data_IF_153454458302
#
_entry.id   IF_153454458302
#
_cell.length_a   1.000
_cell.length_b   1.000
_cell.length_c   1.000
_cell.angle_alpha   90.00
_cell.angle_beta   90.00
_cell.angle_gamma   90.00
#
_symmetry.space_group_name_H-M   'P 1'
#
loop_
_entity.id
_entity.type
_entity.pdbx_description
1 polymer ?
#
# COMPACT_ATOMS: atom_id res chain seq x y z
N UNK A 1 -27.10 8.25 2.27
CA UNK A 1 -26.60 7.93 3.55
C UNK A 1 -25.08 7.48 3.23
N UNK A 2 -23.99 8.14 3.60
CA UNK A 2 -22.68 7.60 3.45
C UNK A 2 -22.09 6.99 4.95
N UNK A 3 -21.96 5.48 4.60
CA UNK A 3 -21.84 4.97 6.09
C UNK A 3 -20.19 5.17 6.35
N UNK A 4 -20.79 5.92 7.75
CA UNK A 4 -19.30 6.80 8.51
C UNK A 4 -18.29 5.38 8.85
N UNK A 5 -18.62 4.15 8.71
CA UNK A 5 -18.01 3.23 8.71
C UNK A 5 -16.53 2.79 7.74
N UNK A 6 -17.15 3.12 6.31
CA UNK A 6 -16.32 3.11 5.20
C UNK A 6 -15.20 4.29 5.25
N UNK A 7 -15.36 5.27 6.24
CA UNK A 7 -14.57 6.57 5.77
C UNK A 7 -13.28 6.24 6.52
N UNK A 8 -13.90 5.68 7.66
CA UNK A 8 -12.62 5.49 8.59
C UNK A 8 -11.60 4.73 8.37
N UNK A 9 -11.23 3.52 7.95
CA UNK A 9 -10.59 2.77 7.18
C UNK A 9 -9.62 3.61 6.10
N UNK A 10 -10.44 4.55 5.54
CA UNK A 10 -9.79 5.33 4.51
C UNK A 10 -8.85 6.60 4.69
N UNK A 11 -9.82 7.08 6.44
CA UNK A 11 -8.41 7.96 6.52
C UNK A 11 -7.32 7.59 7.55
N UNK A 12 -7.30 6.24 8.54
CA UNK A 12 -6.54 5.65 8.41
C UNK A 12 -5.61 5.31 7.72
N UNK A 13 -5.82 4.51 6.77
CA UNK A 13 -4.99 4.46 5.39
C UNK A 13 -4.09 5.50 4.79
N UNK A 14 -4.62 6.71 4.58
CA UNK A 14 -4.32 7.69 4.15
C UNK A 14 -2.66 8.40 5.33
N UNK A 15 -3.47 8.17 6.78
CA UNK A 15 -2.35 8.72 7.94
C UNK A 15 -1.49 8.00 8.14
N UNK A 16 -1.45 6.49 7.63
CA UNK A 16 -0.51 5.52 7.70
C UNK A 16 0.40 5.57 6.65
N UNK A 17 0.28 5.89 5.27
CA UNK A 17 0.59 6.59 4.03
C UNK A 17 1.77 7.61 4.46
N UNK A 18 1.01 9.12 4.71
CA UNK A 18 1.95 9.97 5.10
C UNK A 18 2.84 9.80 6.35
N UNK A 19 2.69 9.15 7.22
CA UNK A 19 3.87 8.51 8.09
C UNK A 19 4.51 8.05 7.45
N UNK A 20 4.18 6.94 6.57
CA UNK A 20 5.30 5.58 6.09
C UNK A 20 6.17 5.99 5.49
N UNK A 21 5.62 7.63 4.64
CA UNK A 21 6.78 7.98 3.59
C UNK A 21 7.11 9.44 3.99
N UNK A 22 7.11 9.96 5.25
CA UNK A 22 7.51 11.46 5.63
C UNK A 22 6.91 12.49 4.76
N UNK A 23 5.80 12.18 4.34
CA UNK A 23 5.25 13.16 3.30
C UNK A 23 4.68 14.63 4.51
N UNK A 24 4.50 15.95 3.37
CA UNK A 24 3.74 17.08 4.48
C UNK A 24 2.05 16.60 4.37
N UNK A 25 1.78 15.96 3.37
CA UNK A 25 0.40 16.10 3.29
C UNK A 25 -0.45 14.84 2.01
N UNK A 26 -1.27 14.40 2.89
CA UNK A 26 -1.69 12.99 1.65
C UNK A 26 -2.36 13.78 0.01
N UNK A 27 -1.84 13.38 -0.51
CA UNK A 27 -2.58 13.48 -2.49
C UNK A 27 -3.13 12.56 -3.04
N UNK A 28 -4.07 12.83 -3.31
CA UNK A 28 -5.20 12.05 -4.23
C UNK A 28 -4.76 11.16 -5.45
N UNK A 29 -4.04 11.97 -6.36
CA UNK A 29 -2.99 11.85 -7.27
C UNK A 29 -1.82 11.22 -7.26
N UNK A 30 -1.13 11.19 -6.47
CA UNK A 30 -0.06 11.03 -5.69
C UNK A 30 0.50 9.49 -6.59
N UNK A 31 -0.60 8.61 -6.29
CA UNK A 31 -0.44 6.81 -7.11
C UNK A 31 -0.21 7.21 -8.34
N UNK A 32 -0.69 8.46 -8.81
CA UNK A 32 -0.11 8.54 -10.50
C UNK A 32 1.61 8.27 -10.94
N UNK A 33 2.35 8.87 -9.67
CA UNK A 33 3.77 9.49 -9.76
C UNK A 33 4.80 8.07 -9.53
N UNK A 34 5.88 7.44 -10.10
CA UNK A 34 6.50 6.43 -10.53
C UNK A 34 6.86 6.13 -8.65
N UNK A 35 7.95 7.67 -8.81
CA UNK A 35 8.28 7.37 -7.36
C UNK A 35 7.35 7.31 -6.18
N UNK A 36 6.80 7.90 -5.88
CA UNK A 36 5.43 7.50 -5.22
C UNK A 36 5.33 6.29 -4.91
N UNK A 37 5.18 5.22 -5.69
CA UNK A 37 4.56 4.10 -5.90
C UNK A 37 5.95 2.99 -4.99
N UNK A 38 7.13 3.69 -5.74
CA UNK A 38 8.53 2.97 -5.48
C UNK A 38 8.78 3.34 -3.73
N UNK A 39 8.70 4.89 -3.69
CA UNK A 39 8.79 4.62 -2.30
C UNK A 39 7.42 3.85 -1.05
N UNK A 40 6.43 4.31 -1.52
CA UNK A 40 5.08 3.19 -0.72
C UNK A 40 5.22 1.74 -0.82
N UNK A 41 6.07 0.84 -2.30
CA UNK A 41 6.52 0.07 -1.67
C UNK A 41 7.75 -0.90 -0.86
N UNK A 42 8.95 0.54 -0.76
CA UNK A 42 9.90 -0.06 0.00
C UNK A 42 9.22 0.12 1.27
N UNK A 43 8.54 0.94 1.86
CA UNK A 43 8.12 1.22 2.93
C UNK A 43 7.07 0.31 3.34
N UNK A 44 6.75 -0.66 2.32
CA UNK A 44 5.71 -1.99 2.71
C UNK A 44 4.41 -1.52 2.67
N UNK A 45 4.12 -0.83 2.29
CA UNK A 45 2.52 -0.55 1.58
C UNK A 45 2.45 -1.43 0.74
N UNK A 46 1.48 -2.22 1.07
CA UNK A 46 0.37 -3.00 -0.08
C UNK A 46 -0.43 -2.29 -0.81
N UNK A 47 -0.66 -2.89 -1.84
CA UNK A 47 -1.50 -2.30 -3.55
C UNK A 47 -2.75 -2.32 -2.68
N UNK A 48 -3.17 -3.36 -1.73
CA UNK A 48 -4.56 -3.09 -0.98
C UNK A 48 -4.97 -1.58 -0.44
N UNK A 49 -3.42 -0.86 0.75
CA UNK A 49 -3.96 0.03 0.96
C UNK A 49 -3.42 1.10 0.69
N UNK A 50 -2.99 1.56 -1.09
CA UNK A 50 -2.82 2.36 -1.79
C UNK A 50 -4.11 2.32 -2.35
N UNK A 51 -4.37 1.49 -2.71
CA UNK A 51 -5.94 1.51 -3.48
C UNK A 51 -7.18 1.95 -1.86
N UNK A 52 -7.06 1.45 -1.42
CA UNK A 52 -7.92 2.29 -0.23
C UNK A 52 -7.82 3.59 0.15
N UNK A 53 -6.68 3.89 0.25
CA UNK A 53 -6.28 5.11 0.44
C UNK A 53 -6.75 6.59 -0.38
N UNK A 54 -6.39 6.09 -1.50
CA UNK A 54 -6.64 6.72 -2.87
C UNK A 54 -8.37 6.44 -3.51
N UNK A 55 -9.07 5.72 -2.62
CA UNK A 55 -10.38 5.31 -3.22
C UNK A 55 -10.06 5.15 -4.78
N UNK A 56 -9.65 4.29 -5.23
CA UNK A 56 -9.47 3.79 -6.48
C UNK A 56 -9.56 1.91 -6.31
N UNK A 57 -9.60 1.23 -7.52
CA UNK A 57 -9.64 0.00 -7.66
C UNK A 57 -8.57 -0.29 -7.63
N UNK A 58 -8.04 -1.30 -6.85
CA UNK A 58 -6.41 -2.00 -7.15
C UNK A 58 -5.85 -2.12 -8.46
N UNK A 59 -7.04 -2.74 -9.47
CA UNK A 59 -6.49 -2.88 -11.01
C UNK A 59 -6.25 -1.54 -11.57
N UNK A 60 -6.53 0.26 -10.88
CA UNK A 60 -5.80 1.05 -11.40
C UNK A 60 -4.72 0.93 -10.59
N UNK A 61 -4.08 1.04 -9.33
CA UNK A 61 -2.96 1.16 -8.82
C UNK A 61 -2.07 -0.16 -9.62
N UNK A 62 -1.92 -1.33 -9.97
CA UNK A 62 -1.95 -2.17 -11.06
C UNK A 62 -1.38 -1.90 -12.50
N UNK A 63 -2.63 -0.77 -12.98
CA UNK A 63 -2.23 -0.50 -14.21
C UNK A 63 -0.84 0.68 -14.01
N UNK A 64 -1.32 1.78 -13.19
CA UNK A 64 0.20 2.40 -13.07
C UNK A 64 1.33 2.09 -12.89
N UNK A 65 1.05 0.66 -12.15
CA UNK A 65 2.66 -0.12 -11.49
C UNK A 65 3.45 -0.56 -13.09
N UNK A 66 2.17 -1.25 -13.57
CA UNK A 66 2.83 -1.77 -14.74
C UNK A 66 3.27 -0.45 -15.59
N UNK A 67 2.45 0.29 -16.09
CA UNK A 67 3.14 1.74 -17.05
C UNK A 67 3.99 2.31 -16.47
N UNK A 68 4.57 2.23 -14.95
CA UNK A 68 6.02 2.82 -14.84
C UNK A 68 6.95 1.08 -14.53
N UNK A 69 6.50 0.23 -15.35
CA UNK A 69 7.80 -0.91 -15.18
C UNK A 69 8.39 -0.84 -13.85
N UNK A 70 7.47 -0.69 -12.61
CA UNK A 70 8.14 -0.86 -10.99
C UNK A 70 7.79 -2.08 -10.84
N UNK A 71 8.87 -2.89 -10.38
CA UNK A 71 8.72 -4.22 -9.47
C UNK A 71 8.29 -4.12 -8.16
N UNK A 72 6.69 -4.45 -8.47
CA UNK A 72 6.22 -4.90 -6.74
C UNK A 72 6.38 -6.39 -6.68
N UNK A 73 6.54 -6.49 -5.38
CA UNK A 73 6.84 -7.68 -4.57
C UNK A 73 5.11 -8.35 -4.65
N UNK A 74 5.41 -9.45 -5.08
CA UNK A 74 3.73 -10.19 -5.42
C UNK A 74 3.85 -10.73 -4.26
N UNK A 75 2.60 -10.78 -3.55
CA UNK A 75 2.59 -11.94 -1.97
C UNK A 75 2.68 -13.20 -2.80
N UNK A 76 3.30 -14.00 -1.99
CA UNK A 76 3.11 -15.42 -2.62
C UNK A 76 1.74 -15.85 -2.92
N UNK A 77 1.95 -16.03 -4.37
CA UNK A 77 0.25 -16.37 -4.67
C UNK A 77 -0.34 -17.48 -3.56
N UNK A 78 0.18 -18.05 -3.11
CA UNK A 78 -0.68 -18.89 -2.25
C UNK A 78 0.34 -19.61 -0.86
N UNK A 79 -0.93 -19.66 0.29
CA UNK A 79 -0.32 -20.62 1.68
C UNK A 79 -0.53 -19.54 2.81
N UNK A 80 -0.43 -20.40 4.04
CA UNK A 80 -0.06 -19.57 5.54
C UNK A 80 1.03 -18.21 5.66
N UNK A 81 1.93 -18.68 4.56
CA UNK A 81 2.87 -16.99 4.36
C UNK A 81 1.88 -15.48 4.13
N UNK A 82 1.27 -15.66 3.56
CA UNK A 82 0.05 -14.49 3.52
C UNK A 82 -0.49 -13.88 4.83
N UNK A 83 -0.78 -15.04 5.49
CA UNK A 83 -0.95 -14.62 7.10
C UNK A 83 0.05 -14.11 8.17
N UNK A 84 1.05 -14.34 7.32
CA UNK A 84 2.41 -13.93 7.96
C UNK A 84 2.81 -12.61 7.75
N UNK A 85 2.62 -12.33 6.30
CA UNK A 85 2.97 -10.79 5.58
C UNK A 85 1.98 -9.95 6.03
N UNK A 86 0.46 -10.68 6.47
CA UNK A 86 -0.14 -9.00 7.36
C UNK A 86 -0.48 -9.00 8.22
N UNK A 87 0.60 -10.08 8.72
CA UNK A 87 0.86 -10.09 11.00
C UNK A 87 1.71 -9.64 11.34
N UNK A 88 3.17 -9.50 10.48
CA UNK A 88 4.07 -8.42 11.53
C UNK A 88 5.05 -7.42 10.48
N UNK A 89 4.75 -6.44 11.24
CA UNK A 89 5.56 -5.09 10.92
C UNK A 89 7.24 -5.64 11.32
N UNK A 90 7.70 -6.42 12.23
CA UNK A 90 9.40 -6.79 12.57
C UNK A 90 9.28 -7.96 12.98
N UNK A 91 10.09 -9.51 12.49
CA UNK A 91 10.38 -10.10 12.70
C UNK A 91 10.95 -10.60 11.16
N UNK A 92 12.02 -10.65 10.57
CA UNK A 92 13.50 -11.40 10.59
C UNK A 92 14.75 -10.80 10.92
N UNK A 93 15.30 -11.76 11.97
CA UNK A 93 16.46 -12.12 11.59
C UNK A 93 16.51 -14.19 12.19
N UNK A 94 16.61 -14.98 11.65
CA UNK A 94 18.07 -15.20 10.73
C UNK A 94 18.58 -16.19 11.42
N UNK A 95 18.80 -17.49 9.87
CA UNK A 95 18.81 -19.31 10.14
C UNK A 95 20.51 -19.21 11.16
N UNK A 96 20.60 -19.73 12.58
CA UNK A 96 21.63 -20.49 12.76
C UNK A 96 21.65 -21.50 13.62
#
# INVERSE_FOLDING_TARGET
MTDPDSQTPMHECQADLVVALDLDDFSPDAYTSASYLEAALEAGVTVVDLATAHDVSKRSIYRVLDRHDIDYETPPKNGPARRLWNAHPDSVPGDD
#
